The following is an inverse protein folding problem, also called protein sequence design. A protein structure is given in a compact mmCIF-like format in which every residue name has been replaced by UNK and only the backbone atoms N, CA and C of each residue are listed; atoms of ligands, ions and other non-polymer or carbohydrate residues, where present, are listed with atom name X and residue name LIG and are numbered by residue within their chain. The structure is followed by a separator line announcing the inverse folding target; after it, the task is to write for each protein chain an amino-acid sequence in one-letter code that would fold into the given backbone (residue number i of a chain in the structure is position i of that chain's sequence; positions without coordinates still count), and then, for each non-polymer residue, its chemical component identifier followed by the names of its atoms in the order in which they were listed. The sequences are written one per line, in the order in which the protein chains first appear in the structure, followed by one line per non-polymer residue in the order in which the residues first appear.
data_IF_552095052106
#
_entry.id   IF_552095052106
#
_cell.length_a   1.000
_cell.length_b   1.000
_cell.length_c   1.000
_cell.angle_alpha   90.00
_cell.angle_beta   90.00
_cell.angle_gamma   90.00
#
_symmetry.space_group_name_H-M   'P 1'
#
loop_
_entity.id
_entity.type
_entity.pdbx_description
1 polymer ?
#
# COMPACT_ATOMS: atom_id res chain seq x y z
N UNK A 1 3.64 -3.34 -22.03
CA UNK A 1 3.33 -1.50 -22.45
C UNK A 1 2.17 -1.93 -20.64
N UNK A 2 1.89 -1.12 -19.87
CA UNK A 2 0.90 -0.62 -18.92
C UNK A 2 -0.55 -0.85 -19.58
N UNK A 3 -1.65 -1.64 -19.34
CA UNK A 3 -2.76 -1.94 -19.84
C UNK A 3 -3.54 -0.54 -19.42
N UNK A 4 -3.20 0.38 -17.81
CA UNK A 4 -4.05 1.13 -17.41
C UNK A 4 -3.55 2.44 -18.02
N UNK A 5 -4.92 2.81 -18.63
CA UNK A 5 -4.81 4.08 -19.32
C UNK A 5 -6.24 4.74 -19.57
N UNK A 6 -6.08 6.15 -19.57
CA UNK A 6 -7.24 7.26 -19.49
C UNK A 6 -7.94 7.04 -18.36
N UNK A 7 -7.10 6.82 -17.10
CA UNK A 7 -7.64 6.39 -15.57
C UNK A 7 -7.51 7.31 -14.55
N UNK A 8 -7.86 7.70 -13.80
CA UNK A 8 -8.23 8.79 -12.59
C UNK A 8 -7.13 7.93 -11.31
N UNK A 9 -5.97 7.97 -11.13
CA UNK A 9 -5.42 7.37 -10.21
C UNK A 9 -4.48 8.25 -9.09
N UNK A 10 -5.73 7.93 -7.81
CA UNK A 10 -4.92 8.74 -6.53
C UNK A 10 -3.94 7.19 -5.74
N UNK A 11 -2.67 8.16 -5.77
CA UNK A 11 -1.83 7.34 -5.07
C UNK A 11 -1.44 8.12 -3.83
N UNK A 12 -1.67 7.12 -2.53
CA UNK A 12 -1.34 7.80 -0.97
C UNK A 12 0.33 7.28 -0.89
N UNK A 13 1.03 8.33 -0.20
CA UNK A 13 2.53 7.91 0.15
C UNK A 13 3.42 7.55 -1.53
N UNK A 14 3.30 8.36 -1.93
CA UNK A 14 3.84 8.47 -3.82
C UNK A 14 5.19 9.19 -3.53
N UNK A 15 6.15 9.81 -2.17
CA UNK A 15 6.77 10.55 -2.47
C UNK A 15 8.23 9.61 -2.41
N UNK A 16 8.47 8.15 -2.52
CA UNK A 16 9.95 7.39 -3.01
C UNK A 16 8.77 6.02 -2.62
N UNK A 17 10.28 4.99 -2.66
CA UNK A 17 9.49 3.39 -2.80
C UNK A 17 8.62 3.00 -4.10
N UNK A 18 7.88 2.40 -3.25
CA UNK A 18 6.83 1.64 -4.44
C UNK A 18 5.86 2.63 -4.74
N UNK A 19 5.05 3.48 -4.37
CA UNK A 19 4.67 5.15 -4.68
C UNK A 19 4.81 5.26 -5.50
N UNK A 20 5.79 6.21 -5.48
CA UNK A 20 6.73 6.68 -6.20
C UNK A 20 6.94 5.81 -7.52
N UNK A 21 7.69 5.11 -7.40
CA UNK A 21 7.24 4.33 -8.97
C UNK A 21 6.46 3.67 -9.70
N UNK A 22 5.05 2.90 -9.16
CA UNK A 22 4.16 2.87 -9.58
C UNK A 22 3.50 4.49 -10.23
N UNK A 23 3.86 5.45 -10.07
CA UNK A 23 3.27 6.64 -10.90
C UNK A 23 4.51 7.34 -12.05
N UNK A 24 5.61 6.71 -11.53
CA UNK A 24 6.44 6.80 -12.55
C UNK A 24 6.08 5.42 -13.70
N UNK A 25 5.87 4.33 -13.59
CA UNK A 25 5.43 3.27 -14.58
C UNK A 25 4.34 3.36 -15.32
N UNK A 26 3.40 4.11 -14.85
CA UNK A 26 1.95 4.75 -14.93
C UNK A 26 2.05 6.00 -15.77
N UNK A 27 2.94 6.75 -15.93
CA UNK A 27 2.99 7.76 -16.74
C UNK A 27 2.80 7.97 -17.88
N UNK A 28 3.23 7.02 -18.94
CA UNK A 28 3.33 7.12 -20.05
C UNK A 28 1.54 6.52 -20.61
N UNK A 29 1.05 6.07 -19.95
CA UNK A 29 -0.24 5.55 -20.12
C UNK A 29 -1.34 6.94 -20.20
N UNK A 30 -1.03 7.87 -20.22
CA UNK A 30 -1.84 9.50 -20.61
C UNK A 30 -3.10 8.79 -19.30
N UNK A 31 -2.70 8.75 -18.00
CA UNK A 31 -3.38 8.91 -17.14
C UNK A 31 -3.59 10.22 -16.06
N UNK A 32 -4.47 10.65 -15.48
CA UNK A 32 -4.29 11.53 -14.42
C UNK A 32 -4.25 11.09 -13.35
N UNK A 33 -2.66 11.43 -12.62
CA UNK A 33 -2.49 10.96 -11.35
C UNK A 33 -2.77 11.93 -10.23
N UNK A 34 -3.13 11.71 -9.25
CA UNK A 34 -3.20 12.38 -7.83
C UNK A 34 -1.70 11.78 -7.19
N UNK A 35 -1.21 12.37 -7.10
CA UNK A 35 -0.18 11.74 -6.12
C UNK A 35 0.06 12.77 -4.54
N UNK A 36 0.07 12.12 -4.01
CA UNK A 36 -0.23 12.52 -2.05
C UNK A 36 1.05 12.16 -1.40
N UNK A 37 1.59 13.17 -0.53
CA UNK A 37 2.33 12.84 0.73
C UNK A 37 2.57 13.96 1.52
N UNK A 38 3.70 13.81 2.52
CA UNK A 38 4.04 14.78 3.49
C UNK A 38 4.96 15.67 2.49
N UNK A 39 5.98 15.11 2.23
CA UNK A 39 6.81 15.78 1.21
C UNK A 39 7.08 16.45 0.21
N UNK A 40 6.40 17.73 0.33
CA UNK A 40 5.89 18.47 -0.60
C UNK A 40 6.91 18.74 -1.88
N UNK A 41 8.51 19.11 -1.58
CA UNK A 41 9.37 19.29 -2.91
C UNK A 41 9.61 18.06 -3.61
N UNK A 42 9.81 16.45 -2.55
CA UNK A 42 9.53 15.38 -3.62
C UNK A 42 8.63 14.67 -4.45
N UNK A 43 7.12 15.45 -4.15
CA UNK A 43 6.19 15.39 -4.85
C UNK A 43 6.30 15.95 -6.46
N UNK A 44 6.47 17.61 -6.09
CA UNK A 44 6.47 18.26 -7.00
C UNK A 44 7.58 17.88 -8.00
N UNK A 45 9.01 17.15 -7.77
CA UNK A 45 9.97 16.32 -8.71
C UNK A 45 9.38 15.22 -9.27
N UNK A 46 8.51 14.35 -8.76
CA UNK A 46 7.62 13.48 -9.15
C UNK A 46 6.98 13.76 -10.26
N UNK A 47 5.60 14.66 -9.78
CA UNK A 47 4.66 15.61 -10.68
C UNK A 47 5.32 15.84 -11.99
N UNK A 48 6.64 16.57 -11.91
CA UNK A 48 7.48 16.95 -13.45
C UNK A 48 8.05 16.18 -14.02
N UNK A 49 8.36 15.08 -13.65
CA UNK A 49 8.22 13.43 -14.07
C UNK A 49 6.97 13.18 -14.35
N UNK A 50 6.39 12.84 -14.45
CA UNK A 50 4.92 11.98 -14.82
C UNK A 50 4.44 12.92 -15.91
N UNK A 51 4.54 14.64 -15.75
CA UNK A 51 3.84 15.31 -16.76
C UNK A 51 4.82 15.18 -17.74
N UNK A 52 5.86 15.03 -17.79
CA UNK A 52 6.98 14.79 -19.31
C UNK A 52 6.78 13.01 -19.54
N UNK A 53 6.20 12.41 -18.96
CA UNK A 53 5.99 11.24 -19.66
C UNK A 53 4.82 11.05 -19.95
N UNK A 54 3.74 12.03 -20.34
CA UNK A 54 2.87 12.38 -20.68
C UNK A 54 1.05 11.74 -20.25
N UNK A 55 1.31 11.94 -18.94
CA UNK A 55 0.42 12.07 -17.59
C UNK A 55 -0.14 13.42 -17.05
N UNK A 56 -1.25 13.27 -16.70
CA UNK A 56 -1.53 15.31 -16.20
C UNK A 56 -1.01 14.55 -14.66
N UNK A 57 -0.88 15.43 -13.84
CA UNK A 57 -0.58 15.63 -12.46
C UNK A 57 -1.03 16.11 -11.34
N UNK A 58 -1.90 15.80 -10.85
CA UNK A 58 -2.08 16.83 -9.48
C UNK A 58 -1.14 16.67 -7.86
N UNK A 59 -0.09 16.82 -7.79
CA UNK A 59 0.67 16.54 -6.74
C UNK A 59 -0.02 17.49 -5.40
N UNK A 60 -0.29 16.49 -4.05
CA UNK A 60 -0.93 17.66 -3.20
C UNK A 60 0.06 16.45 -1.82
N UNK A 61 0.21 18.05 -1.08
CA UNK A 61 0.95 17.76 0.13
C UNK A 61 0.16 17.52 1.67
N UNK A 62 0.31 15.91 1.87
CA UNK A 62 -1.07 16.12 3.15
C UNK A 62 -0.44 14.87 3.95
N UNK A 63 -0.81 15.32 5.44
CA UNK A 63 -0.72 14.11 6.33
C UNK A 63 -2.01 13.17 6.25
N UNK A 64 -1.50 11.74 5.56
CA UNK A 64 -2.22 10.59 5.68
C UNK A 64 -2.80 10.35 7.31
N UNK A 65 -2.28 10.73 8.07
CA UNK A 65 -2.65 10.36 9.46
C UNK A 65 -3.77 11.62 9.98
N UNK A 66 -4.01 12.97 9.27
CA UNK A 66 -5.44 13.55 9.00
C UNK A 66 -6.26 13.13 8.22
N UNK A 67 -7.15 12.68 9.11
CA UNK A 67 -8.35 12.37 7.87
C UNK A 67 -9.07 13.76 7.24
N UNK A 68 -8.96 15.21 7.95
CA UNK A 68 -10.10 16.13 7.11
C UNK A 68 -8.88 16.31 5.96
N UNK A 69 -7.69 16.34 5.87
CA UNK A 69 -6.67 15.97 4.87
C UNK A 69 -6.54 15.10 3.89
N UNK A 70 -6.96 13.97 4.28
CA UNK A 70 -7.53 13.00 3.28
C UNK A 70 -8.47 12.67 2.71
N UNK A 71 -9.57 13.69 3.21
CA UNK A 71 -10.92 13.72 2.60
C UNK A 71 -10.99 14.85 1.47
N UNK A 72 -10.05 15.64 2.15
CA UNK A 72 -9.17 17.09 1.16
C UNK A 72 -8.91 16.83 0.27
N UNK A 73 -7.67 16.00 0.26
CA UNK A 73 -7.15 15.40 -1.43
C UNK A 73 -8.25 14.71 -2.22
N UNK A 74 -9.18 13.65 -1.90
CA UNK A 74 -10.07 12.57 -2.26
C UNK A 74 -11.02 14.05 -2.97
N UNK A 75 -11.62 14.79 -2.49
CA UNK A 75 -12.30 16.19 -3.62
C UNK A 75 -11.95 17.10 -4.24
N UNK A 76 -9.99 16.78 -3.43
CA UNK A 76 -9.44 18.01 -4.98
C UNK A 76 -9.34 17.25 -6.31
N UNK A 77 -9.21 15.70 -5.76
CA UNK A 77 -8.94 14.58 -7.42
C UNK A 77 -10.26 14.38 -7.77
N UNK A 78 -11.12 14.31 -7.18
CA UNK A 78 -12.64 14.08 -7.75
C UNK A 78 -13.18 15.66 -8.72
N UNK A 79 -12.60 17.08 -7.86
CA UNK A 79 -12.62 18.39 -8.31
C UNK A 79 -12.01 18.62 -9.84
N UNK A 80 -10.71 18.24 -9.93
CA UNK A 80 -9.70 18.85 -11.03
C UNK A 80 -10.64 17.43 -11.76
N UNK A 81 -10.36 16.12 -11.95
CA UNK A 81 -10.95 15.08 -12.78
C UNK A 81 -11.71 14.58 -12.81
N UNK A 82 -13.05 14.19 -12.17
CA UNK A 82 -14.45 13.97 -12.08
C UNK A 82 -14.29 12.88 -11.43
N UNK A 83 -13.13 12.07 -11.35
CA UNK A 83 -13.34 10.97 -10.53
C UNK A 83 -12.23 10.33 -9.96
N UNK A 84 -12.37 9.65 -9.32
CA UNK A 84 -11.54 8.43 -8.21
C UNK A 84 -11.36 7.18 -9.46
N UNK A 85 -11.03 6.48 -10.49
CA UNK A 85 -11.52 5.11 -11.04
C UNK A 85 -10.16 3.89 -10.08
N UNK A 86 -9.24 4.16 -9.66
CA UNK A 86 -8.51 3.25 -8.73
C UNK A 86 -7.59 4.87 -7.79
N UNK A 87 -7.94 3.90 -6.16
CA UNK A 87 -7.23 4.52 -5.34
C UNK A 87 -5.83 3.67 -5.04
N UNK A 88 -4.74 3.26 -4.97
CA UNK A 88 -3.66 3.02 -4.11
C UNK A 88 -3.10 3.71 -3.09
N UNK A 89 -3.57 2.64 -1.65
CA UNK A 89 -3.27 3.29 -0.43
C UNK A 89 -2.10 2.47 -0.07
N UNK A 90 -0.90 3.14 -0.35
CA UNK A 90 0.38 2.77 -0.29
C UNK A 90 1.34 3.23 1.02
N UNK A 91 0.83 4.35 1.70
CA UNK A 91 1.57 4.67 2.63
C UNK A 91 1.96 3.20 3.94
N UNK A 92 2.75 3.63 4.51
CA UNK A 92 2.91 3.15 6.10
C UNK A 92 4.74 2.78 6.12
N UNK A 93 4.80 2.15 7.44
CA UNK A 93 5.90 2.33 7.78
C UNK A 93 6.00 1.25 8.80
N UNK A 94 6.99 0.10 8.39
CA UNK A 94 7.50 -0.64 9.95
C UNK A 94 8.48 -1.38 10.21
N UNK A 95 8.83 -0.17 11.22
CA UNK A 95 10.68 -0.18 11.98
C UNK A 95 10.65 -1.63 12.30
N UNK A 96 12.09 -2.04 12.68
CA UNK A 96 12.66 -3.04 13.30
C UNK A 96 12.77 -3.23 14.80
N UNK A 97 11.52 -3.70 15.72
CA UNK A 97 11.28 -3.50 16.89
C UNK A 97 11.06 -4.63 18.08
N UNK A 98 12.27 -4.92 18.70
CA UNK A 98 11.68 -5.87 19.38
C UNK A 98 10.85 -6.10 20.51
N UNK A 99 9.86 -6.74 21.00
CA UNK A 99 9.02 -6.68 21.69
C UNK A 99 8.94 -6.44 23.41
N UNK A 100 10.52 -6.52 23.96
CA UNK A 100 10.53 -6.08 24.89
C UNK A 100 11.22 -5.15 25.17
N UNK A 101 11.28 -4.41 24.22
CA UNK A 101 11.66 -2.75 23.92
C UNK A 101 10.56 -1.66 23.42
N UNK A 102 9.79 -2.44 22.80
CA UNK A 102 8.53 -2.03 22.54
C UNK A 102 7.27 -1.08 23.75
N UNK A 103 7.10 0.27 23.35
CA UNK A 103 6.40 0.85 23.91
C UNK A 103 4.80 0.60 23.60
N UNK A 104 3.88 1.55 24.72
CA UNK A 104 2.62 1.49 24.47
C UNK A 104 2.30 2.53 23.25
N UNK A 105 3.33 3.56 23.45
CA UNK A 105 3.19 4.71 22.05
C UNK A 105 3.82 4.19 21.10
N UNK A 106 4.84 3.37 20.58
CA UNK A 106 5.38 2.80 19.76
C UNK A 106 4.68 1.93 19.02
N UNK A 107 3.46 0.84 19.72
CA UNK A 107 2.43 0.06 18.98
C UNK A 107 1.32 0.96 18.92
N UNK A 108 0.82 2.05 19.50
CA UNK A 108 0.15 3.37 18.89
C UNK A 108 0.26 3.77 17.60
N UNK A 109 1.51 4.01 17.66
CA UNK A 109 2.21 5.23 16.56
C UNK A 109 2.30 4.01 15.55
N UNK A 110 2.53 2.88 15.66
CA UNK A 110 2.67 1.60 13.91
C UNK A 110 1.21 1.69 13.41
N UNK A 111 0.57 1.67 14.34
CA UNK A 111 -0.81 1.29 14.38
C UNK A 111 -1.50 2.27 13.36
N UNK A 112 -1.34 3.73 13.87
CA UNK A 112 -1.54 4.87 12.87
C UNK A 112 -1.29 4.98 11.49
N UNK A 113 -0.04 4.62 11.68
CA UNK A 113 0.83 4.96 10.18
C UNK A 113 0.05 3.68 9.65
N UNK A 114 -0.14 2.63 9.64
CA UNK A 114 -0.73 1.34 8.70
C UNK A 114 -1.92 1.18 8.66
N UNK A 115 -2.81 1.58 9.62
CA UNK A 115 -3.89 1.10 9.87
C UNK A 115 -5.24 2.52 9.84
N UNK A 116 -4.95 3.37 10.39
CA UNK A 116 -5.60 4.92 10.70
C UNK A 116 -5.42 5.79 9.39
N UNK A 117 -3.90 5.55 8.33
CA UNK A 117 -4.04 5.78 7.01
C UNK A 117 -4.61 5.31 5.76
N UNK A 118 -4.89 4.19 6.56
CA UNK A 118 -5.73 3.68 5.81
C UNK A 118 -7.42 3.91 5.42
N UNK A 119 -8.11 3.86 7.02
CA UNK A 119 -9.20 3.88 7.57
C UNK A 119 -9.43 5.52 6.83
N UNK A 120 -8.69 6.41 6.80
CA UNK A 120 -8.79 7.76 6.78
C UNK A 120 -9.12 8.21 4.96
N UNK A 121 -8.40 7.14 4.09
CA UNK A 121 -8.41 7.61 2.72
C UNK A 121 -9.76 6.68 2.47
N UNK A 122 -10.05 5.59 3.35
CA UNK A 122 -10.86 4.79 2.88
C UNK A 122 -12.34 4.76 2.66
N UNK A 123 -12.49 5.62 3.69
CA UNK A 123 -14.20 6.75 4.24
C UNK A 123 -14.02 7.11 2.94
N UNK A 124 -13.98 8.50 2.67
CA UNK A 124 -14.46 9.31 2.22
C UNK A 124 -14.24 9.20 0.59
N UNK A 125 -13.12 7.92 -0.13
CA UNK A 125 -12.87 6.77 -0.97
C UNK A 125 -14.12 6.15 -1.12
N UNK A 126 -14.78 5.57 -0.74
CA UNK A 126 -15.75 4.92 -0.89
C UNK A 126 -17.02 5.44 -0.71
N UNK A 127 -17.21 6.82 -0.18
CA UNK A 127 -18.44 7.89 -0.61
C UNK A 127 -18.53 8.35 -1.63
N UNK A 128 -17.42 8.52 -2.25
CA UNK A 128 -17.14 9.23 -3.90
C UNK A 128 -17.32 8.01 -4.68
N UNK A 129 -16.62 7.04 -4.47
CA UNK A 129 -17.06 6.09 -5.53
C UNK A 129 -18.41 5.26 -5.38
N UNK A 130 -18.87 5.31 -4.73
CA UNK A 130 -20.68 4.84 -4.76
C UNK A 130 -21.42 5.85 -5.01
N UNK A 131 -20.90 7.20 -5.76
CA UNK A 131 -21.71 8.24 -6.44
C UNK A 131 -20.76 7.82 -7.74
N UNK A 132 -20.08 7.33 -8.13
CA UNK A 132 -19.23 6.89 -9.74
C UNK A 132 -20.61 6.17 -10.38
N UNK A 133 -20.45 6.47 -11.45
CA UNK A 133 -21.22 5.19 -12.07
C UNK A 133 -21.05 3.88 -12.00
N UNK A 134 -19.54 4.20 -12.14
CA UNK A 134 -18.78 3.00 -12.63
C UNK A 134 -17.53 2.20 -11.19
N UNK A 135 -18.53 2.64 -10.16
CA UNK A 135 -17.66 2.51 -8.80
C UNK A 135 -16.31 3.10 -9.04
N UNK A 136 -15.30 2.18 -8.48
CA UNK A 136 -14.08 2.63 -8.57
C UNK A 136 -13.15 1.18 -8.24
N UNK A 137 -11.45 1.20 -7.78
CA UNK A 137 -10.92 0.09 -7.30
C UNK A 137 -9.85 1.01 -5.70
N UNK A 138 -10.26 0.35 -5.21
CA UNK A 138 -9.57 0.57 -3.30
C UNK A 138 -8.31 -0.57 -3.46
N UNK A 139 -7.19 -0.08 -3.87
CA UNK A 139 -6.13 -1.33 -3.92
C UNK A 139 -5.17 -0.53 -2.47
N UNK A 140 -4.68 -1.65 -1.70
CA UNK A 140 -3.61 -1.60 -0.07
C UNK A 140 -2.71 -1.99 -0.84
N UNK A 141 -1.62 -1.41 -0.68
CA UNK A 141 -0.15 -2.28 -0.33
C UNK A 141 -0.19 -2.20 1.10
N UNK A 142 -0.24 -4.02 1.54
CA UNK A 142 -0.60 -4.19 2.68
C UNK A 142 1.23 -4.98 2.92
N UNK A 143 1.09 -6.42 3.35
CA UNK A 143 2.46 -7.09 3.55
C UNK A 143 2.41 -8.29 3.69
N UNK A 144 3.28 -9.19 3.62
CA UNK A 144 3.12 -10.65 3.87
C UNK A 144 3.25 -11.33 5.32
N UNK A 145 4.13 -9.59 6.21
CA UNK A 145 4.18 -9.46 7.40
C UNK A 145 2.08 -9.18 7.93
N UNK A 146 1.15 -8.95 7.13
CA UNK A 146 0.04 -8.77 7.87
C UNK A 146 -0.78 -10.67 7.51
N UNK A 147 0.16 -11.23 7.47
CA UNK A 147 -0.64 -12.83 7.25
C UNK A 147 -0.34 -13.82 8.53
N UNK A 148 1.14 -13.12 9.17
CA UNK A 148 1.34 -14.07 10.59
C UNK A 148 2.00 -13.12 11.48
N UNK A 149 2.52 -13.55 12.90
CA UNK A 149 3.03 -12.18 13.27
C UNK A 149 4.90 -13.09 13.45
N UNK A 150 5.47 -11.60 12.69
CA UNK A 150 6.88 -11.53 12.25
C UNK A 150 7.51 -11.03 13.58
N UNK A 151 8.65 -11.66 14.05
CA UNK A 151 9.64 -11.80 15.13
C UNK A 151 10.04 -9.76 15.14
N UNK A 152 10.44 -8.96 15.97
CA UNK A 152 10.81 -8.18 15.29
C UNK A 152 9.74 -7.03 14.76
N UNK A 153 8.49 -7.51 14.34
CA UNK A 153 7.84 -6.69 13.76
C UNK A 153 6.41 -6.97 13.88
N UNK A 154 6.23 -7.63 15.11
CA UNK A 154 4.91 -7.52 15.73
C UNK A 154 3.69 -6.73 15.69
N UNK A 155 3.74 -4.87 16.15
CA UNK A 155 3.10 -4.33 16.68
C UNK A 155 2.64 -3.49 14.83
N UNK A 156 3.44 -3.97 13.48
CA UNK A 156 3.32 -3.59 11.90
C UNK A 156 2.97 -4.84 11.52
N UNK A 157 3.08 -6.10 11.77
CA UNK A 157 2.67 -7.29 11.28
C UNK A 157 1.25 -7.21 12.18
N UNK A 158 0.31 -6.74 13.44
CA UNK A 158 -0.81 -6.03 14.05
C UNK A 158 -1.46 -5.55 13.03
N UNK A 159 -0.84 -4.52 12.18
CA UNK A 159 -1.51 -2.91 11.70
C UNK A 159 -1.10 -3.93 10.52
N UNK A 160 -0.64 -4.31 9.86
CA UNK A 160 -1.15 -4.56 8.06
C UNK A 160 -2.25 -5.79 8.35
N UNK A 161 -2.21 -6.88 9.46
CA UNK A 161 -3.38 -7.79 9.51
C UNK A 161 -4.70 -7.03 9.81
N UNK A 162 -4.83 -6.30 10.74
CA UNK A 162 -6.28 -5.31 10.40
C UNK A 162 -6.60 -4.82 9.93
N UNK A 163 -5.70 -4.01 8.71
CA UNK A 163 -5.77 -3.32 7.52
C UNK A 163 -6.47 -4.36 6.54
N UNK A 164 -5.97 -5.20 6.62
CA UNK A 164 -6.61 -6.79 5.65
C UNK A 164 -7.34 -6.79 5.96
N UNK A 165 -8.14 -7.27 7.21
CA UNK A 165 -9.75 -7.84 8.09
C UNK A 165 -10.41 -6.76 7.47
N UNK A 166 -9.97 -5.92 7.44
CA UNK A 166 -11.07 -4.08 7.30
C UNK A 166 -11.68 -4.36 6.00
N UNK A 167 -10.16 -4.25 4.65
CA UNK A 167 -10.90 -4.14 3.51
C UNK A 167 -11.54 -5.92 3.03
N UNK A 168 -11.24 -7.03 3.53
CA UNK A 168 -11.80 -8.40 3.55
C UNK A 168 -13.31 -7.88 3.45
N UNK A 169 -13.68 -7.38 4.66
CA UNK A 169 -14.98 -6.78 5.13
C UNK A 169 -15.87 -6.16 4.33
N UNK A 170 -15.17 -5.08 3.80
CA UNK A 170 -15.44 -4.14 3.30
C UNK A 170 -15.69 -4.41 1.54
N UNK A 171 -15.03 -5.70 1.09
CA UNK A 171 -14.65 -5.82 -0.35
C UNK A 171 -16.51 -6.74 -0.18
N UNK A 172 -16.97 -7.33 0.46
CA UNK A 172 -18.17 -8.39 0.27
C UNK A 172 -19.03 -7.33 0.87
N UNK A 173 -19.10 -6.05 1.54
CA UNK A 173 -20.51 -5.43 1.26
C UNK A 173 -20.61 -4.55 0.55
N UNK A 174 -19.45 -4.12 -0.38
CA UNK A 174 -19.39 -2.84 -1.62
C UNK A 174 -19.12 -3.36 -2.77
N UNK A 175 -18.79 -5.04 -2.87
CA UNK A 175 -18.40 -5.32 -4.15
C UNK A 175 -19.58 -5.08 -4.71
N UNK A 176 -21.38 -5.23 -4.23
CA UNK A 176 -22.07 -6.00 -5.03
C UNK A 176 -22.57 -3.91 -5.57
N UNK A 177 -22.41 -3.19 -5.07
CA UNK A 177 -21.88 -1.65 -5.47
C UNK A 177 -21.40 -1.26 -5.91
N UNK A 178 -20.69 -1.64 -6.58
CA UNK A 178 -19.55 -1.57 -7.89
C UNK A 178 -18.18 -1.24 -7.36
N UNK A 179 -17.61 -1.06 -5.97
CA UNK A 179 -16.26 -1.09 -5.25
C UNK A 179 -15.89 -2.14 -5.42
N UNK A 180 -14.45 -2.61 -6.28
CA UNK A 180 -13.62 -3.39 -6.09
C UNK A 180 -12.16 -3.41 -4.86
N UNK A 181 -11.93 -4.29 -4.49
CA UNK A 181 -10.80 -3.97 -3.64
C UNK A 181 -9.89 -5.14 -4.15
N UNK A 182 -8.49 -4.36 -3.73
CA UNK A 182 -7.60 -5.45 -4.15
C UNK A 182 -6.18 -5.26 -2.63
N UNK A 183 -6.12 -6.29 -1.78
CA UNK A 183 -5.45 -6.30 -1.06
C UNK A 183 -3.78 -6.79 -1.71
N UNK A 184 -2.68 -6.31 -1.39
CA UNK A 184 -1.51 -6.65 -2.44
C UNK A 184 -0.47 -6.82 -1.30
N UNK A 185 0.24 -7.77 -0.66
CA UNK A 185 0.86 -8.44 0.12
C UNK A 185 2.42 -8.31 -0.72
N UNK A 186 3.18 -7.34 -0.32
CA UNK A 186 4.46 -7.65 -1.05
C UNK A 186 5.66 -8.23 -0.02
N UNK A 187 6.78 -9.13 0.26
CA UNK A 187 7.47 -9.24 0.87
C UNK A 187 8.54 -8.19 0.95
N UNK A 188 10.24 -8.79 0.34
CA UNK A 188 10.89 -7.47 0.86
C UNK A 188 11.50 -6.91 -0.76
N UNK A 189 11.00 -5.62 -0.83
CA UNK A 189 11.59 -4.01 -1.76
C UNK A 189 12.49 -4.06 -1.24
N UNK A 190 13.61 -4.00 -2.40
CA UNK A 190 14.98 -2.94 -1.97
C UNK A 190 14.44 -1.58 -1.84
N UNK A 191 13.72 -0.65 -0.84
CA UNK A 191 13.50 0.60 -0.79
C UNK A 191 14.65 1.15 -0.12
N UNK A 192 14.96 2.74 0.08
CA UNK A 192 15.54 3.08 0.56
C UNK A 192 15.61 3.00 2.33
N UNK A 193 14.35 3.00 2.66
CA UNK A 193 14.20 2.66 4.15
C UNK A 193 14.20 1.10 4.58
N UNK A 194 14.09 0.22 3.87
CA UNK A 194 14.30 -1.19 4.00
C UNK A 194 15.94 -1.64 3.86
N UNK A 195 16.80 -1.28 3.26
CA UNK A 195 18.44 -0.76 2.64
C UNK A 195 18.75 -1.15 4.16
N UNK A 196 18.45 -0.08 5.57
CA UNK A 196 19.34 -0.15 6.93
C UNK A 196 18.98 -0.55 7.74
N UNK A 197 18.41 -1.63 7.41
CA UNK A 197 17.97 -2.61 9.02
C UNK A 197 18.85 -3.66 9.26
N UNK A 198 19.90 -4.18 8.40
CA UNK A 198 20.72 -5.03 8.63
C UNK A 198 20.06 -6.69 8.52
N UNK A 199 18.83 -6.75 8.23
CA UNK A 199 18.30 -7.87 8.88
C UNK A 199 18.37 -8.34 7.39
N UNK A 200 18.40 -10.20 7.32
CA UNK A 200 18.46 -10.91 6.24
C UNK A 200 17.33 -10.75 5.25
N UNK A 201 17.23 -10.51 3.75
CA UNK A 201 16.09 -10.56 3.16
C UNK A 201 16.03 -11.28 1.89
N UNK A 202 15.69 -12.99 2.19
CA UNK A 202 15.36 -13.26 1.15
C UNK A 202 14.70 -12.95 -0.27
N UNK A 203 14.76 -13.41 -0.97
CA UNK A 203 14.21 -12.88 -2.51
C UNK A 203 13.72 -11.78 -2.42
N UNK A 204 14.97 -10.91 -2.13
CA UNK A 204 14.55 -9.09 -2.14
C UNK A 204 14.57 -9.03 -3.56
N UNK A 205 13.61 -7.87 -4.11
CA UNK A 205 13.45 -7.58 -5.35
C UNK A 205 13.28 -5.88 -5.45
N UNK A 206 14.09 -5.55 -6.67
CA UNK A 206 14.20 -4.17 -6.81
C UNK A 206 12.72 -3.44 -6.97
N UNK A 207 12.51 -1.72 -6.39
CA UNK A 207 11.65 -1.38 -6.57
C UNK A 207 10.94 -1.01 -7.76
N UNK A 208 11.26 -0.65 -8.79
CA UNK A 208 11.01 -1.37 -10.37
C UNK A 208 10.25 -2.43 -10.69
N UNK A 209 10.88 -3.58 -10.42
CA UNK A 209 10.10 -4.94 -10.21
C UNK A 209 8.83 -5.04 -9.03
N UNK A 210 9.08 -4.60 -7.81
CA UNK A 210 7.83 -3.96 -6.68
C UNK A 210 6.33 -3.96 -7.50
N UNK A 211 6.72 -2.08 -8.20
CA UNK A 211 5.81 -1.38 -8.81
C UNK A 211 5.27 -2.10 -9.98
N UNK A 212 6.40 -3.30 -10.96
CA UNK A 212 5.44 -3.71 -12.18
C UNK A 212 4.59 -4.85 -11.13
N UNK A 213 4.33 -5.31 -10.35
CA UNK A 213 3.43 -6.68 -9.75
C UNK A 213 2.33 -5.54 -8.88
N UNK A 214 2.74 -4.32 -8.27
CA UNK A 214 1.53 -3.69 -7.80
C UNK A 214 0.62 -3.48 -9.11
N UNK A 215 1.23 -2.92 -10.14
CA UNK A 215 0.23 -2.27 -11.51
C UNK A 215 -0.02 -3.18 -12.01
N UNK A 216 0.64 -4.68 -11.89
CA UNK A 216 -0.16 -6.22 -12.46
C UNK A 216 -1.60 -6.35 -11.47
N UNK A 217 -1.08 -6.19 -10.44
CA UNK A 217 -2.22 -6.13 -9.20
C UNK A 217 -3.37 -5.27 -10.11
N UNK A 218 -3.16 -3.99 -9.70
CA UNK A 218 -4.09 -3.14 -10.22
C UNK A 218 -5.00 -3.42 -11.90
N UNK A 219 -4.26 -4.16 -12.62
CA UNK A 219 -4.38 -4.06 -14.08
C UNK A 219 -5.75 -5.51 -13.80
N UNK A 220 -5.29 -6.57 -12.98
CA UNK A 220 -5.69 -7.57 -13.38
C UNK A 220 -7.39 -7.85 -11.95
N UNK A 221 -7.01 -6.67 -11.05
CA UNK A 221 -8.03 -6.72 -9.77
C UNK A 221 -8.18 -7.89 -8.57
N UNK A 222 -7.35 -8.44 -8.21
CA UNK A 222 -7.26 -10.01 -7.81
C UNK A 222 -7.63 -9.59 -6.34
N UNK A 223 -8.65 -10.42 -5.88
CA UNK A 223 -8.68 -9.69 -4.19
C UNK A 223 -7.74 -9.62 -3.61
N UNK A 224 -6.47 -10.56 -3.57
CA UNK A 224 -5.68 -10.47 -3.05
C UNK A 224 -4.58 -11.11 -4.04
N UNK A 225 -3.50 -10.19 -3.64
CA UNK A 225 -1.95 -10.40 -4.93
C UNK A 225 -0.53 -10.72 -4.10
N UNK A 226 -0.01 -11.92 -4.25
CA UNK A 226 1.22 -11.58 -3.11
C UNK A 226 2.56 -11.93 -4.17
N UNK A 227 3.83 -11.29 -3.85
CA UNK A 227 5.15 -11.37 -4.66
C UNK A 227 6.33 -11.20 -3.52
N UNK A 228 7.51 -11.00 -3.50
CA UNK A 228 7.68 -11.85 -4.81
C UNK A 228 7.18 -14.03 -4.01
N UNK A 229 6.86 -14.54 -4.98
CA UNK A 229 6.09 -15.97 -4.94
C UNK A 229 6.95 -16.97 -4.09
N UNK A 230 8.62 -17.19 -4.52
CA UNK A 230 8.79 -17.43 -2.85
C UNK A 230 8.84 -17.31 -1.53
N UNK A 231 8.62 -15.79 -1.53
CA UNK A 231 8.63 -15.69 0.28
C UNK A 231 7.16 -15.89 0.53
N UNK A 232 6.09 -15.27 -0.55
CA UNK A 232 4.94 -15.42 -0.42
C UNK A 232 4.66 -17.23 -0.35
N UNK A 233 5.22 -18.15 -0.75
CA UNK A 233 5.14 -19.56 -0.72
C UNK A 233 5.73 -19.82 0.68
N UNK A 234 6.67 -19.40 1.27
CA UNK A 234 7.07 -19.42 2.79
C UNK A 234 6.25 -19.21 3.71
N UNK A 235 5.60 -17.53 3.56
CA UNK A 235 4.89 -17.27 4.73
C UNK A 235 3.64 -17.94 5.00
N UNK A 236 3.21 -18.32 3.43
CA UNK A 236 1.86 -19.29 3.80
C UNK A 236 1.73 -20.36 4.44
N UNK A 237 3.27 -21.52 4.11
CA UNK A 237 3.25 -22.86 4.45
C UNK A 237 3.34 -22.29 6.08
N UNK A 238 4.28 -21.82 6.67
CA UNK A 238 4.23 -21.01 8.11
C UNK A 238 3.21 -20.72 8.50
N UNK A 239 2.33 -20.01 7.90
CA UNK A 239 0.53 -20.33 8.41
C UNK A 239 0.08 -21.46 8.87
N UNK A 240 0.10 -22.18 7.65
CA UNK A 240 -0.33 -23.42 7.61
C UNK A 240 0.38 -24.63 8.55
N UNK A 241 1.40 -24.41 9.17
CA UNK A 241 2.00 -24.99 9.99
C UNK A 241 1.46 -24.38 11.35
N UNK A 242 1.39 -26.33 12.59
CA UNK A 242 1.01 -25.81 13.59
C UNK A 242 1.52 -24.71 14.32
N UNK A 243 1.37 -23.61 15.00
CA UNK A 243 1.91 -22.62 16.11
C UNK A 243 3.18 -23.29 16.39
N UNK A 244 3.63 -24.26 17.24
CA UNK A 244 4.93 -24.84 17.65
C UNK A 244 5.72 -24.77 17.05
N UNK A 245 5.66 -25.62 15.51
CA UNK A 245 6.80 -25.30 14.92
C UNK A 245 6.95 -24.51 13.75
N UNK A 246 5.66 -23.68 13.76
CA UNK A 246 6.34 -22.51 12.89
C UNK A 246 7.04 -21.26 13.73
N UNK A 247 6.38 -21.15 15.14
CA UNK A 247 7.58 -20.36 16.05
C UNK A 247 8.87 -21.18 15.99
N UNK A 248 9.05 -21.99 16.19
CA UNK A 248 10.27 -22.75 16.01
C UNK A 248 11.05 -21.78 14.89
N UNK A 249 10.57 -22.40 13.84
CA UNK A 249 11.51 -21.60 12.16
C UNK A 249 11.20 -20.74 12.11
N UNK A 250 10.25 -19.43 12.47
CA UNK A 250 10.51 -18.23 12.63
C UNK A 250 11.55 -17.76 14.08
N UNK A 251 11.61 -18.34 14.98
CA UNK A 251 12.84 -18.18 16.32
C UNK A 251 14.11 -18.54 15.28
N UNK A 252 14.07 -19.41 14.91
CA UNK A 252 15.52 -19.75 13.68
C UNK A 252 15.76 -18.94 12.66
N UNK A 253 14.69 -18.25 12.07
CA UNK A 253 15.09 -16.98 11.00
C UNK A 253 15.38 -15.70 11.70
N UNK A 254 15.03 -15.54 12.63
CA UNK A 254 14.76 -14.13 13.35
C UNK A 254 16.32 -14.16 14.06
N UNK A 255 16.51 -15.24 14.55
CA UNK A 255 17.72 -14.95 16.13
C UNK A 255 19.02 -16.12 15.06
N UNK A 256 18.55 -16.92 14.54
CA UNK A 256 20.04 -17.93 13.98
C UNK A 256 20.98 -17.22 13.10
#
# INVERSE_FOLDING_TARGET
MARITDRTILIVGASSGIGAEVARQLAPGKNRLVITARRAPELARLAEQVRAAGSDCLDIAADALDAREAADVVAAATREFGSVDIALLNAGDGPDMAMDEVSVADVSRIMALNYDVVVNYLIPLTEQMLRQRDGGLIAHTNSLAGLIGIPRQGPYSAAKAAARTLLDAARVELGPRGIRFTTIHPGFVATARISEDGLPKPFEISEERGARHVIHALENEPAQAYFPWPTAALVRTLRALPTPLASLILRKLAYG
#
